data_IF_633360552555
#
_entry.id   IF_633360552555
#
_cell.length_a   1.000
_cell.length_b   1.000
_cell.length_c   1.000
_cell.angle_alpha   90.00
_cell.angle_beta   90.00
_cell.angle_gamma   90.00
#
_symmetry.space_group_name_H-M   'P 1'
#
loop_
_entity.id
_entity.type
_entity.pdbx_description
1 polymer ?
#
# COMPACT_ATOMS: atom_id res chain seq x y z
N UNK A 1 29.65 -21.21 29.09
CA UNK A 1 28.60 -21.66 28.67
C UNK A 1 26.99 -21.04 28.63
N UNK A 2 27.32 -19.98 29.34
CA UNK A 2 25.86 -19.05 29.26
C UNK A 2 26.19 -17.60 28.29
N UNK A 3 27.66 -16.94 28.73
CA UNK A 3 28.59 -16.25 27.66
C UNK A 3 28.35 -16.11 26.42
N UNK A 4 28.78 -17.76 26.21
CA UNK A 4 28.82 -18.26 24.97
C UNK A 4 27.18 -18.40 24.37
N UNK A 5 26.39 -18.43 24.70
CA UNK A 5 25.06 -18.68 24.45
C UNK A 5 24.23 -17.14 24.17
N UNK A 6 24.37 -16.50 24.93
CA UNK A 6 23.96 -14.76 24.76
C UNK A 6 25.07 -13.82 23.69
N UNK A 7 26.26 -13.93 23.41
CA UNK A 7 27.02 -14.17 22.24
C UNK A 7 26.59 -14.67 20.72
N UNK A 8 26.06 -15.70 21.22
CA UNK A 8 25.49 -16.58 19.87
C UNK A 8 24.08 -15.61 19.54
N UNK A 9 23.26 -15.51 20.65
CA UNK A 9 21.85 -14.49 20.58
C UNK A 9 22.03 -13.20 20.18
N UNK A 10 22.95 -12.55 20.49
CA UNK A 10 22.85 -11.31 19.82
C UNK A 10 23.63 -11.08 18.60
N UNK A 11 24.53 -12.02 18.27
CA UNK A 11 25.41 -12.00 16.55
C UNK A 11 23.55 -12.48 15.47
N UNK A 12 23.11 -13.54 16.10
CA UNK A 12 21.89 -14.19 15.21
C UNK A 12 20.97 -12.52 15.20
N UNK A 13 20.56 -11.88 16.36
CA UNK A 13 19.48 -10.90 16.28
C UNK A 13 19.96 -9.83 15.52
N UNK A 14 21.54 -9.24 14.85
CA UNK A 14 22.30 -8.27 13.96
C UNK A 14 22.24 -9.23 12.70
N UNK A 15 21.66 -10.51 12.34
CA UNK A 15 22.15 -11.03 11.33
C UNK A 15 19.86 -11.10 10.45
N UNK A 16 19.06 -10.46 11.26
CA UNK A 16 17.64 -10.40 10.91
C UNK A 16 17.66 -9.16 9.76
N UNK A 17 18.10 -9.36 8.60
CA UNK A 17 17.72 -8.44 7.66
C UNK A 17 16.36 -7.73 8.49
N UNK A 18 16.17 -6.71 8.30
CA UNK A 18 14.31 -6.34 8.74
C UNK A 18 13.83 -6.46 6.81
N UNK A 19 13.27 -7.63 7.14
CA UNK A 19 12.56 -7.81 5.88
C UNK A 19 11.54 -7.14 5.33
N UNK A 20 11.51 -6.45 4.80
CA UNK A 20 10.32 -5.28 4.31
C UNK A 20 9.32 -6.66 3.43
N UNK A 21 8.79 -6.93 3.88
CA UNK A 21 7.68 -8.11 3.23
C UNK A 21 6.39 -7.19 3.47
N UNK A 22 5.55 -6.72 2.25
CA UNK A 22 4.22 -6.71 2.56
C UNK A 22 3.00 -7.65 3.19
N UNK A 23 2.32 -7.21 4.01
CA UNK A 23 1.35 -7.98 4.87
C UNK A 23 0.30 -8.30 4.19
N UNK A 24 0.00 -8.26 2.89
CA UNK A 24 -0.66 -8.96 1.83
C UNK A 24 -0.69 -10.38 1.83
N UNK A 25 -1.73 -10.85 2.61
CA UNK A 25 -2.13 -12.41 2.36
C UNK A 25 -3.36 -12.75 1.95
N UNK A 26 -3.50 -13.74 1.08
CA UNK A 26 -4.68 -14.28 0.16
C UNK A 26 -5.14 -15.20 0.88
N UNK A 27 -6.09 -14.97 1.85
CA UNK A 27 -7.25 -16.34 2.57
C UNK A 27 -7.81 -16.16 2.24
N UNK A 28 -8.63 -17.43 1.99
CA UNK A 28 -10.29 -17.46 1.55
C UNK A 28 -10.75 -17.02 0.19
N UNK A 29 -9.77 -16.72 -0.49
CA UNK A 29 -10.71 -15.58 -1.58
C UNK A 29 -10.09 -14.31 -1.25
N UNK A 30 -10.14 -13.18 -0.31
CA UNK A 30 -9.88 -12.46 0.08
C UNK A 30 -8.59 -11.90 -0.10
N UNK A 31 -7.80 -10.83 -0.08
CA UNK A 31 -6.81 -10.22 0.29
C UNK A 31 -7.01 -9.46 1.73
N UNK A 32 -6.04 -9.87 2.31
CA UNK A 32 -6.52 -8.81 3.70
C UNK A 32 -4.78 -8.49 3.98
N UNK A 33 -4.98 -7.22 5.06
CA UNK A 33 -3.52 -6.39 5.12
C UNK A 33 -3.05 -5.57 3.94
N UNK A 34 -3.65 -5.02 2.47
CA UNK A 34 -3.18 -4.24 1.45
C UNK A 34 -2.74 -3.26 2.13
N UNK A 35 -2.25 -2.19 2.02
CA UNK A 35 -1.72 -1.13 2.95
C UNK A 35 -1.38 0.39 1.42
N UNK A 36 -2.42 1.08 1.56
CA UNK A 36 -2.20 2.19 1.53
C UNK A 36 -2.12 3.29 1.72
N UNK A 37 -0.90 3.97 1.26
CA UNK A 37 -0.29 5.21 2.44
C UNK A 37 0.15 6.33 1.73
N UNK A 38 -0.71 7.56 2.50
CA UNK A 38 -0.40 8.81 2.02
C UNK A 38 0.63 9.73 2.23
N UNK A 39 1.44 10.04 1.52
CA UNK A 39 2.66 10.96 2.00
C UNK A 39 3.02 11.93 2.55
N UNK A 40 3.04 12.57 3.67
CA UNK A 40 3.69 13.46 4.19
C UNK A 40 3.61 14.73 3.46
N UNK A 41 4.00 14.96 2.31
CA UNK A 41 4.30 15.69 1.11
C UNK A 41 2.89 16.03 0.64
N UNK A 42 1.93 15.10 0.38
CA UNK A 42 0.60 15.47 -0.25
C UNK A 42 -0.12 16.41 1.01
N UNK A 43 -0.76 17.19 0.11
CA UNK A 43 -1.69 18.40 1.04
C UNK A 43 -3.12 17.83 1.59
N UNK A 44 -3.73 18.02 2.70
CA UNK A 44 -4.95 17.64 3.15
C UNK A 44 -5.65 17.98 2.40
N UNK A 45 -6.58 16.57 1.14
CA UNK A 45 -7.90 17.15 0.41
C UNK A 45 -9.14 16.00 1.51
N UNK A 46 -10.38 16.77 1.61
CA UNK A 46 -11.58 15.65 2.43
C UNK A 46 -11.90 14.96 1.08
N UNK A 47 -11.39 15.16 -0.42
CA UNK A 47 -11.91 13.89 -0.95
C UNK A 47 -11.24 12.79 -1.29
N UNK A 48 -9.93 13.10 -1.20
CA UNK A 48 -8.74 11.76 -1.56
C UNK A 48 -9.18 10.57 -0.87
N UNK A 49 -9.24 10.57 0.79
CA UNK A 49 -9.96 9.32 1.20
C UNK A 49 -11.29 8.31 1.04
N UNK A 50 -11.81 9.12 0.17
CA UNK A 50 -12.85 8.84 -0.02
C UNK A 50 -12.75 8.12 -1.64
N UNK A 51 -11.83 8.57 -2.30
CA UNK A 51 -11.53 8.30 -4.16
C UNK A 51 -10.73 7.07 -3.77
N UNK A 52 -9.84 7.12 -2.46
CA UNK A 52 -8.76 5.98 -2.64
C UNK A 52 -10.10 5.10 -2.35
N UNK A 53 -11.02 4.64 -1.46
CA UNK A 53 -11.97 4.41 -0.82
C UNK A 53 -12.87 3.38 -2.70
N UNK A 54 -13.36 4.41 -2.64
CA UNK A 54 -14.10 4.27 -4.30
C UNK A 54 -12.83 3.14 -5.50
N UNK A 55 -11.88 4.18 -5.68
CA UNK A 55 -11.19 3.19 -6.15
C UNK A 55 -10.66 1.26 -5.66
N UNK A 56 -10.51 1.39 -5.01
CA UNK A 56 -10.13 0.30 -4.14
C UNK A 56 -11.59 -0.64 -4.14
N UNK A 57 -12.44 -0.39 -3.70
CA UNK A 57 -14.07 -0.83 -3.96
C UNK A 57 -14.05 -1.32 -5.76
N UNK A 58 -14.13 -0.46 -6.44
CA UNK A 58 -14.09 -0.42 -7.90
C UNK A 58 -13.14 -1.56 -8.71
N UNK A 59 -12.00 -1.50 -8.10
CA UNK A 59 -10.50 -2.33 -8.25
C UNK A 59 -11.24 -3.84 -7.71
N UNK A 60 -11.61 -3.90 -6.98
CA UNK A 60 -12.01 -5.19 -5.70
C UNK A 60 -13.27 -5.99 -6.65
N UNK A 61 -13.82 -5.41 -6.99
CA UNK A 61 -15.45 -5.60 -7.87
C UNK A 61 -14.97 -6.50 -9.36
N UNK A 62 -13.64 -5.31 -9.85
CA UNK A 62 -13.35 -6.00 -11.26
C UNK A 62 -12.64 -7.34 -10.95
N UNK A 63 -11.73 -7.27 -9.66
CA UNK A 63 -11.05 -8.15 -9.90
C UNK A 63 -11.80 -9.52 -9.47
N UNK A 64 -12.71 -9.23 -9.06
CA UNK A 64 -13.77 -10.63 -8.54
C UNK A 64 -14.09 -11.05 -9.76
N UNK A 65 -14.85 -9.87 -10.68
CA UNK A 65 -15.04 -10.56 -11.90
C UNK A 65 -14.36 -11.22 -12.86
N UNK A 66 -13.42 -10.38 -13.17
CA UNK A 66 -12.09 -10.74 -14.06
C UNK A 66 -11.78 -12.42 -13.34
N UNK A 67 -11.65 -12.92 -12.27
CA UNK A 67 -11.38 -13.84 -11.57
C UNK A 67 -12.39 -14.79 -11.46
N UNK A 68 -13.59 -15.04 -12.47
CA UNK A 68 -14.38 -15.73 -12.49
C UNK A 68 -15.15 -15.96 -10.74
N UNK A 69 -15.47 -14.62 -10.45
CA UNK A 69 -15.73 -15.08 -8.73
C UNK A 69 -15.01 -15.31 -7.57
N UNK A 70 -13.50 -15.26 -7.60
CA UNK A 70 -12.14 -15.74 -7.13
C UNK A 70 -11.89 -15.14 -5.75
N UNK A 71 -11.44 -13.48 -6.65
CA UNK A 71 -10.63 -12.93 -5.58
C UNK A 71 -10.83 -11.65 -5.65
N UNK A 72 -11.25 -11.04 -4.22
CA UNK A 72 -11.36 -9.63 -4.21
C UNK A 72 -10.66 -9.08 -2.83
N UNK A 73 -10.24 -7.66 -2.57
CA UNK A 73 -10.44 -7.32 -1.29
C UNK A 73 -11.05 -6.91 -0.82
N UNK A 74 -10.60 -7.67 0.83
CA UNK A 74 -11.28 -8.03 1.68
C UNK A 74 -11.13 -6.69 3.02
N UNK A 75 -9.42 -6.87 3.63
CA UNK A 75 -9.24 -5.67 4.68
C UNK A 75 -8.00 -5.05 4.13
N UNK A 76 -8.30 -3.34 3.49
CA UNK A 76 -7.77 -2.69 3.27
C UNK A 76 -7.48 -1.55 4.22
N UNK A 77 -5.98 -1.28 4.58
CA UNK A 77 -5.84 -0.11 5.32
C UNK A 77 -5.07 1.36 4.77
N UNK A 78 -6.19 2.00 4.82
CA UNK A 78 -5.33 3.91 4.66
C UNK A 78 -4.75 4.39 6.26
N UNK A 79 -3.74 4.45 5.38
CA UNK A 79 -2.42 4.95 6.64
C UNK A 79 -2.40 6.18 6.24
N UNK A 80 -2.78 7.43 7.15
CA UNK A 80 -2.97 8.48 7.23
C UNK A 80 -1.44 9.82 7.56
N UNK A 81 -0.69 10.41 7.05
CA UNK A 81 0.31 10.92 7.35
C UNK A 81 -0.12 12.11 8.89
N UNK A 82 1.29 11.80 9.61
CA UNK A 82 1.32 12.97 10.26
C UNK A 82 1.17 14.57 10.18
N UNK A 83 1.25 15.16 9.33
CA UNK A 83 1.27 16.24 8.56
C UNK A 83 -0.48 16.77 8.45
N UNK A 84 -1.28 15.42 8.31
CA UNK A 84 -2.91 15.78 8.09
C UNK A 84 -3.51 16.13 9.45
N UNK A 85 -4.85 17.19 9.64
CA UNK A 85 -5.27 17.28 11.14
C UNK A 85 -6.26 15.71 11.51
N UNK A 86 -5.66 15.28 12.55
CA UNK A 86 -6.03 14.21 13.44
C UNK A 86 -7.73 14.24 13.19
N UNK A 87 -8.38 13.38 13.13
CA UNK A 87 -10.05 13.26 12.89
C UNK A 87 -10.10 12.23 14.30
N UNK A 88 -12.10 12.05 14.86
CA UNK A 88 -12.14 10.79 15.75
C UNK A 88 -11.88 9.41 14.74
N UNK A 89 -12.30 9.61 13.65
CA UNK A 89 -12.78 8.20 13.46
C UNK A 89 -11.33 7.43 12.73
N UNK A 90 -9.90 8.09 13.10
CA UNK A 90 -8.55 7.67 12.60
C UNK A 90 -8.28 6.75 13.47
N UNK A 91 -7.64 5.63 13.55
CA UNK A 91 -7.02 5.02 14.14
C UNK A 91 -5.30 4.69 14.11
N UNK A 92 -4.68 4.35 15.73
CA UNK A 92 -3.85 4.67 15.71
C UNK A 92 -2.78 3.46 15.03
N UNK A 93 -2.11 3.87 13.87
CA UNK A 93 -1.63 2.47 13.46
C UNK A 93 -0.73 1.42 14.70
N UNK A 94 -1.11 -0.11 14.27
CA UNK A 94 -0.04 -0.68 15.33
C UNK A 94 1.10 -1.33 14.54
N UNK A 95 1.14 -1.50 13.43
CA UNK A 95 2.46 -2.37 12.57
C UNK A 95 2.33 -1.51 11.21
N UNK A 96 1.28 -0.72 11.02
CA UNK A 96 1.78 -0.02 9.16
C UNK A 96 2.24 1.05 9.59
N UNK A 97 3.22 0.83 8.88
CA UNK A 97 4.30 2.21 7.77
C UNK A 97 4.06 2.29 6.46
N UNK A 98 4.54 3.84 6.38
CA UNK A 98 4.77 4.10 4.79
C UNK A 98 5.89 3.47 3.89
N UNK A 99 6.83 2.74 4.58
CA UNK A 99 7.98 1.86 3.97
C UNK A 99 7.22 0.94 3.73
N UNK A 100 6.62 0.47 4.22
CA UNK A 100 5.84 -1.24 4.01
C UNK A 100 4.67 -1.07 3.44
N UNK A 101 4.01 0.14 2.72
CA UNK A 101 3.06 0.45 1.90
C UNK A 101 3.18 -0.49 0.41
N UNK A 102 1.75 -1.63 0.38
CA UNK A 102 1.58 -1.92 -1.14
C UNK A 102 1.43 -0.67 -1.95
N UNK A 103 0.82 0.58 -1.56
CA UNK A 103 0.04 1.41 -2.75
C UNK A 103 0.59 2.77 -1.96
N UNK A 104 1.78 3.70 -2.65
CA UNK A 104 1.60 4.97 -2.06
C UNK A 104 1.04 5.87 -3.10
N UNK A 105 0.51 7.39 -2.30
CA UNK A 105 0.04 8.29 -2.93
C UNK A 105 0.70 9.12 -2.15
N UNK A 106 1.60 10.10 -3.66
CA UNK A 106 2.49 10.70 -3.14
C UNK A 106 2.44 11.86 -4.60
N UNK A 107 3.62 12.76 -4.34
CA UNK A 107 4.09 13.82 -5.37
C UNK A 107 4.16 13.16 -6.70
N UNK A 108 4.11 13.73 -7.61
CA UNK A 108 4.40 13.04 -9.07
C UNK A 108 5.89 12.91 -9.36
N UNK A 109 6.10 11.98 -10.23
CA UNK A 109 7.53 11.53 -10.29
C UNK A 109 8.08 12.00 -11.16
N UNK A 110 9.24 12.89 -11.92
CA UNK A 110 9.80 13.90 -12.95
C UNK A 110 9.37 12.98 -14.12
N UNK A 111 9.59 11.34 -13.98
CA UNK A 111 9.39 10.45 -15.36
C UNK A 111 8.12 10.40 -15.90
N UNK A 112 7.39 10.40 -14.82
CA UNK A 112 5.68 9.71 -14.81
C UNK A 112 4.76 10.50 -14.78
N UNK A 113 5.23 11.74 -14.26
CA UNK A 113 3.56 13.03 -13.90
C UNK A 113 3.23 12.43 -13.29
N UNK A 114 1.62 12.50 -13.64
CA UNK A 114 0.51 12.01 -12.55
C UNK A 114 0.47 10.50 -13.19
N UNK A 115 0.86 9.75 -14.08
CA UNK A 115 0.46 8.55 -14.62
C UNK A 115 0.64 7.59 -13.32
N UNK A 116 -0.38 6.45 -13.17
CA UNK A 116 -0.13 5.50 -12.64
C UNK A 116 1.20 4.27 -12.68
N UNK A 117 1.72 3.96 -11.74
CA UNK A 117 3.28 2.87 -12.31
C UNK A 117 3.34 2.17 -11.02
N UNK A 118 3.68 1.15 -11.45
CA UNK A 118 4.44 -0.27 -10.20
C UNK A 118 5.81 -0.11 -10.78
N UNK A 119 6.70 0.06 -9.30
CA UNK A 119 8.00 0.01 -9.33
C UNK A 119 8.43 -0.93 -8.97
N UNK A 120 8.95 -1.69 -10.33
CA UNK A 120 9.48 -3.06 -9.76
C UNK A 120 10.70 -3.56 -10.66
N UNK A 121 11.93 -3.10 -9.57
CA UNK A 121 13.45 -3.57 -10.18
C UNK A 121 13.80 -5.38 -10.60
N UNK A 122 12.72 -6.08 -9.99
CA UNK A 122 12.86 -7.73 -9.95
C UNK A 122 12.47 -8.50 -11.66
N UNK A 123 12.65 -9.51 -11.43
CA UNK A 123 12.35 -9.91 -13.00
C UNK A 123 10.57 -10.33 -13.49
N UNK A 124 10.01 -10.91 -14.33
CA UNK A 124 8.90 -11.51 -14.64
C UNK A 124 8.36 -12.26 -13.28
N UNK A 125 7.05 -12.45 -12.96
CA UNK A 125 6.96 -13.02 -11.25
C UNK A 125 7.34 -12.61 -10.33
N UNK A 126 8.16 -11.70 -10.20
CA UNK A 126 8.78 -11.51 -9.01
C UNK A 126 7.50 -10.25 -8.75
N UNK A 127 7.65 -10.09 -7.41
CA UNK A 127 6.60 -8.79 -6.62
C UNK A 127 7.10 -7.60 -6.93
N UNK A 128 6.36 -6.84 -7.38
CA UNK A 128 6.71 -5.00 -7.15
C UNK A 128 6.94 -4.95 -6.28
N UNK A 129 7.38 -3.81 -5.62
CA UNK A 129 8.41 -2.61 -4.52
C UNK A 129 6.94 -2.38 -3.83
N UNK A 130 5.95 -1.37 -5.28
CA UNK A 130 4.62 -0.55 -4.29
C UNK A 130 3.96 0.18 -5.60
N UNK A 131 2.81 0.09 -5.75
CA UNK A 131 2.16 1.18 -6.53
C UNK A 131 2.17 2.58 -6.42
N UNK A 132 2.52 3.05 -7.38
CA UNK A 132 2.08 4.86 -7.49
C UNK A 132 0.90 5.49 -7.67
N UNK A 133 0.46 6.10 -7.02
CA UNK A 133 -0.77 7.08 -7.58
C UNK A 133 -0.43 8.51 -6.87
N UNK A 134 -0.82 9.70 -7.97
CA UNK A 134 -1.00 10.99 -7.54
C UNK A 134 -2.33 11.40 -6.87
N UNK A 135 -2.27 12.80 -5.92
CA UNK A 135 -3.42 13.01 -6.24
C UNK A 135 -4.58 13.08 -6.93
N UNK A 136 -3.43 13.87 -8.03
CA UNK A 136 -3.98 14.00 -9.49
C UNK A 136 -4.93 13.24 -10.05
N UNK A 137 -4.09 11.50 -10.01
CA UNK A 137 -4.66 10.71 -10.74
C UNK A 137 -6.47 10.32 -10.20
N UNK A 138 -5.87 10.16 -8.83
CA UNK A 138 -6.85 9.98 -8.12
C UNK A 138 -8.21 10.43 -8.02
N UNK A 139 -7.74 12.42 -7.73
CA UNK A 139 -9.27 12.93 -7.41
C UNK A 139 -10.05 13.64 -9.15
N UNK A 140 -9.35 12.86 -10.53
CA UNK A 140 -9.50 13.66 -11.64
C UNK A 140 -10.07 12.10 -12.19
N UNK A 141 -11.53 12.41 -12.51
CA UNK A 141 -11.92 11.26 -13.46
C UNK A 141 -11.45 11.18 -14.86
N UNK A 142 -10.28 9.76 -14.67
CA UNK A 142 -9.79 9.15 -15.89
C UNK A 142 -9.82 8.35 -16.32
N UNK A 143 -11.53 7.89 -16.52
CA UNK A 143 -12.34 6.95 -17.05
C UNK A 143 -11.77 6.86 -18.39
N UNK A 144 -11.82 7.51 -19.45
CA UNK A 144 -11.72 7.97 -20.98
C UNK A 144 -10.24 7.16 -21.04
N UNK A 145 -9.44 7.11 -20.52
CA UNK A 145 -7.69 6.86 -20.64
C UNK A 145 -7.57 5.36 -19.93
N UNK A 146 -8.07 5.28 -18.57
CA UNK A 146 -8.33 3.23 -17.73
C UNK A 146 -9.50 2.68 -18.30
N UNK A 147 -10.49 3.12 -18.48
CA UNK A 147 -11.50 2.48 -18.58
C UNK A 147 -12.43 2.24 -17.60
N UNK A 148 -13.53 1.79 -17.90
CA UNK A 148 -14.57 1.21 -16.80
C UNK A 148 -14.81 0.00 -16.27
#
# INVERSE_FOLDING_TARGET
>A
MVLTLNVILFLTLHLLPGMKSSMVNLINNGYDGTLIAINPSVPEDEKLIQDIKEMVTEASTYLFHATKRRVYFRNVSILIPMTWKSKSEYLMPKQEAYDQADVIVANPYLKYGDDPYTLQHGKCGEKGQYIHFTPNFLLTNNLPIYGS
#
